data_IF_855330828469
#
_entry.id   IF_855330828469
#
_cell.length_a   1.000
_cell.length_b   1.000
_cell.length_c   1.000
_cell.angle_alpha   90.00
_cell.angle_beta   90.00
_cell.angle_gamma   90.00
#
_symmetry.space_group_name_H-M   'P 1'
#
loop_
_entity.id
_entity.type
_entity.pdbx_description
1 polymer ?
#
# COMPACT_ATOMS: atom_id res chain seq x y z
N UNK A 1 9.78 25.48 -17.32
CA UNK A 1 8.66 25.61 -17.31
C UNK A 1 7.94 24.59 -16.89
N UNK A 2 7.84 23.47 -17.83
CA UNK A 2 7.25 22.43 -17.54
C UNK A 2 7.25 21.51 -16.17
N UNK A 3 8.67 22.02 -15.35
CA UNK A 3 8.72 21.01 -14.21
C UNK A 3 7.88 21.69 -12.92
N UNK A 4 8.13 23.15 -13.03
CA UNK A 4 6.93 24.12 -12.25
C UNK A 4 5.80 23.58 -11.92
N UNK A 5 4.54 23.61 -13.54
CA UNK A 5 3.55 23.00 -13.59
C UNK A 5 3.18 21.39 -13.25
N UNK A 6 3.97 20.74 -13.66
CA UNK A 6 4.09 19.55 -13.12
C UNK A 6 3.78 19.50 -11.40
N UNK A 7 4.66 19.67 -10.95
CA UNK A 7 5.12 20.08 -9.55
C UNK A 7 3.75 20.57 -9.08
N UNK A 8 3.07 21.63 -9.36
CA UNK A 8 2.02 22.53 -8.99
C UNK A 8 0.82 21.47 -8.99
N UNK A 9 0.23 21.04 -10.21
CA UNK A 9 -0.63 19.93 -10.69
C UNK A 9 -0.61 18.64 -9.45
N UNK A 10 0.25 18.16 -8.89
CA UNK A 10 0.89 17.07 -7.57
C UNK A 10 0.33 18.23 -6.58
N UNK A 11 0.81 18.90 -6.27
CA UNK A 11 0.88 19.53 -4.85
C UNK A 11 -0.38 20.03 -4.81
N UNK A 12 -1.96 20.25 -6.24
CA UNK A 12 -2.97 20.49 -5.81
C UNK A 12 -4.33 19.33 -4.92
N UNK A 13 -3.81 18.04 -4.98
CA UNK A 13 -4.24 17.11 -4.02
C UNK A 13 -3.70 16.49 -2.97
N UNK A 14 -2.49 17.36 -2.59
CA UNK A 14 -1.54 16.90 -1.52
C UNK A 14 -2.59 16.69 0.07
N UNK A 15 -3.78 17.49 0.61
CA UNK A 15 -4.32 16.82 1.42
C UNK A 15 -4.48 15.43 1.27
N UNK A 16 -5.31 15.08 0.11
CA UNK A 16 -5.86 13.44 -0.11
C UNK A 16 -4.88 12.40 -0.26
N UNK A 17 -3.75 12.64 -0.82
CA UNK A 17 -3.02 12.00 -1.38
C UNK A 17 -1.46 11.87 -0.73
N UNK A 18 -1.01 13.19 -0.15
CA UNK A 18 -0.06 12.95 0.63
C UNK A 18 -0.74 13.07 2.43
N UNK A 19 -1.08 14.07 2.79
CA UNK A 19 -1.21 13.95 4.09
C UNK A 19 -1.75 12.66 4.83
N UNK A 20 -2.31 11.65 4.33
CA UNK A 20 -2.72 10.56 5.15
C UNK A 20 -1.80 9.74 5.17
N UNK A 21 -1.02 9.24 4.28
CA UNK A 21 0.72 8.98 4.48
C UNK A 21 1.49 9.02 5.51
N UNK A 22 1.61 10.49 5.53
CA UNK A 22 2.28 11.26 6.53
C UNK A 22 1.68 11.53 8.08
N UNK A 23 0.65 11.63 8.24
CA UNK A 23 -0.03 11.03 9.32
C UNK A 23 0.35 9.67 9.39
N UNK A 24 0.15 8.90 8.94
CA UNK A 24 -0.04 7.81 9.56
C UNK A 24 1.61 7.50 9.90
N UNK A 25 2.84 8.02 8.82
CA UNK A 25 4.50 7.72 9.01
C UNK A 25 4.33 8.25 10.50
N UNK A 26 4.12 9.65 11.24
CA UNK A 26 4.29 10.08 12.36
C UNK A 26 3.95 9.30 13.30
N UNK A 27 2.33 8.79 13.06
CA UNK A 27 1.95 8.02 14.45
C UNK A 27 3.12 6.95 14.60
N UNK A 28 2.97 6.41 13.58
CA UNK A 28 3.67 4.71 13.48
C UNK A 28 5.06 5.16 13.78
N UNK A 29 5.78 6.13 13.75
CA UNK A 29 7.85 6.43 14.23
C UNK A 29 7.11 6.38 15.87
N UNK A 30 6.12 7.65 16.20
CA UNK A 30 5.48 7.84 17.93
C UNK A 30 5.71 6.33 18.15
N UNK A 31 4.77 5.61 17.94
CA UNK A 31 4.53 4.22 18.56
C UNK A 31 5.51 3.56 18.54
N UNK A 32 6.64 3.10 17.55
CA UNK A 32 7.88 2.72 17.29
C UNK A 32 8.81 3.35 18.80
N UNK A 33 8.70 4.16 18.98
CA UNK A 33 10.02 5.09 19.99
C UNK A 33 9.26 4.53 21.35
N UNK A 34 8.23 4.78 21.26
CA UNK A 34 7.35 4.15 22.82
C UNK A 34 8.02 2.60 23.41
N UNK A 35 7.65 2.14 22.20
CA UNK A 35 7.76 0.20 22.54
C UNK A 35 8.92 -0.20 22.81
N UNK A 36 10.06 1.04 21.59
CA UNK A 36 11.44 0.81 21.61
C UNK A 36 12.08 1.22 23.30
N UNK A 37 11.48 2.41 23.57
CA UNK A 37 12.09 2.81 24.86
C UNK A 37 11.08 1.86 26.14
N UNK A 38 10.07 1.03 25.67
CA UNK A 38 9.24 0.11 27.03
C UNK A 38 10.15 -1.20 26.61
N UNK A 39 11.32 -1.18 26.34
CA UNK A 39 12.03 -2.46 26.17
C UNK A 39 11.51 -3.94 24.91
N UNK A 40 9.84 -3.67 24.69
CA UNK A 40 9.47 -4.33 23.80
C UNK A 40 9.97 -4.70 22.53
N UNK A 41 10.47 -6.24 22.96
CA UNK A 41 11.49 -6.66 21.51
C UNK A 41 10.60 -7.02 20.29
N UNK A 42 11.00 -5.75 19.53
CA UNK A 42 10.07 -6.13 18.25
C UNK A 42 11.24 -7.28 17.46
N UNK A 43 10.50 -7.45 16.33
CA UNK A 43 11.21 -8.70 15.75
C UNK A 43 11.85 -8.49 14.55
N UNK A 44 12.13 -7.44 14.14
CA UNK A 44 13.11 -6.45 13.53
C UNK A 44 12.56 -4.90 13.30
N UNK A 45 13.81 -4.31 13.39
CA UNK A 45 13.70 -2.85 13.19
C UNK A 45 13.81 -2.86 11.84
N UNK A 46 14.15 -3.55 10.74
CA UNK A 46 13.38 -3.65 9.59
C UNK A 46 12.19 -3.65 8.97
N UNK A 47 11.55 -3.89 9.43
CA UNK A 47 9.87 -4.06 9.44
C UNK A 47 9.28 -3.13 9.58
N UNK A 48 9.89 -1.71 9.57
CA UNK A 48 9.33 -0.48 10.33
C UNK A 48 9.69 0.53 8.81
N UNK A 49 10.38 -0.11 7.57
CA UNK A 49 11.35 0.49 6.96
C UNK A 49 10.25 0.13 6.11
N UNK A 50 9.92 -1.57 5.77
CA UNK A 50 9.15 -1.91 4.37
C UNK A 50 7.65 -1.42 5.02
N UNK A 51 7.44 -1.13 6.28
CA UNK A 51 6.31 -0.53 6.47
C UNK A 51 5.71 0.86 6.04
N UNK A 52 7.27 1.23 6.36
CA UNK A 52 6.81 3.18 5.92
C UNK A 52 7.24 2.86 3.81
N UNK A 53 7.03 2.01 3.75
CA UNK A 53 7.86 1.85 2.14
C UNK A 53 6.05 1.60 1.59
N UNK A 54 5.33 0.50 2.09
CA UNK A 54 4.26 0.24 1.85
C UNK A 54 2.91 1.13 2.15
N UNK A 55 2.81 2.07 2.98
CA UNK A 55 2.03 3.26 3.34
C UNK A 55 2.45 4.33 2.27
N UNK A 56 3.65 4.56 1.54
CA UNK A 56 3.91 6.23 0.17
C UNK A 56 3.37 5.02 -1.15
N UNK A 57 3.24 3.61 -1.10
CA UNK A 57 2.83 3.06 -2.43
C UNK A 57 1.56 4.36 -2.99
N UNK A 58 0.54 3.98 -2.01
CA UNK A 58 -0.49 5.03 -3.30
C UNK A 58 -0.11 6.45 -3.38
N UNK A 59 0.44 7.14 -2.41
CA UNK A 59 1.07 8.39 -3.00
C UNK A 59 1.96 8.41 -3.83
N UNK A 60 3.35 7.41 -4.38
CA UNK A 60 3.80 7.08 -5.34
C UNK A 60 2.97 6.96 -6.55
N UNK A 61 2.15 6.01 -6.55
CA UNK A 61 1.05 5.84 -7.85
C UNK A 61 0.57 7.02 -8.01
N UNK A 62 0.28 8.03 -7.59
CA UNK A 62 -0.20 9.29 -7.63
C UNK A 62 0.49 10.49 -8.55
N UNK A 63 1.66 10.00 -8.00
CA UNK A 63 3.05 11.38 -8.46
C UNK A 63 3.70 10.49 -9.52
N UNK A 64 3.50 8.93 -10.12
CA UNK A 64 4.31 8.91 -11.14
C UNK A 64 3.36 8.93 -12.29
N UNK A 65 2.41 8.29 -11.86
CA UNK A 65 1.40 7.71 -12.67
C UNK A 65 0.26 8.67 -13.04
N UNK A 66 0.09 9.58 -11.90
CA UNK A 66 -1.30 10.35 -11.90
C UNK A 66 -2.64 9.73 -11.65
N UNK A 67 -2.63 9.07 -10.85
CA UNK A 67 -3.57 7.17 -10.60
C UNK A 67 -4.44 7.68 -9.43
N UNK A 68 -5.07 8.29 -9.53
CA UNK A 68 -5.60 8.55 -8.35
C UNK A 68 -6.84 7.46 -7.48
N UNK A 69 -6.06 6.41 -6.94
CA UNK A 69 -6.48 5.45 -5.91
C UNK A 69 -7.80 5.85 -5.18
N UNK A 70 -8.78 5.01 -5.49
CA UNK A 70 -10.00 5.39 -5.05
C UNK A 70 -9.85 5.45 -3.38
N UNK A 71 -10.35 6.37 -2.19
CA UNK A 71 -10.40 6.43 -0.79
C UNK A 71 -10.64 4.92 -0.07
N UNK A 72 -11.48 3.47 -0.71
CA UNK A 72 -11.53 2.32 -0.31
C UNK A 72 -10.37 1.47 -0.44
N UNK A 73 -9.87 1.97 -1.62
CA UNK A 73 -8.25 0.65 -2.20
C UNK A 73 -7.20 1.79 -0.83
N UNK A 74 -6.67 2.83 -0.46
CA UNK A 74 -6.36 3.80 0.27
C UNK A 74 -5.98 3.22 1.46
N UNK A 75 -7.37 3.15 2.39
CA UNK A 75 -7.68 2.48 3.49
C UNK A 75 -7.45 1.03 3.75
N UNK A 76 -8.31 0.13 2.40
CA UNK A 76 -7.24 -1.15 2.77
C UNK A 76 -5.77 -1.39 2.29
N UNK A 77 -5.37 -0.67 1.46
CA UNK A 77 -3.77 -0.75 1.68
C UNK A 77 -3.16 -0.37 3.22
N UNK A 78 -3.77 0.77 3.32
CA UNK A 78 -3.21 1.31 4.49
C UNK A 78 -3.16 0.10 6.06
N UNK A 79 -4.49 -0.20 6.03
CA UNK A 79 -5.00 -1.76 6.60
C UNK A 79 -4.08 -2.87 7.06
N UNK A 80 -4.10 -3.03 5.46
CA UNK A 80 -2.87 -3.83 4.76
C UNK A 80 -1.51 -4.13 5.86
N UNK A 81 -0.77 -2.80 5.36
CA UNK A 81 0.44 -2.71 5.80
C UNK A 81 0.19 -2.45 7.40
N UNK A 82 -0.38 -2.09 7.95
CA UNK A 82 -0.41 -1.99 9.27
C UNK A 82 -0.56 -3.10 10.15
N UNK A 83 -1.70 -4.08 9.47
CA UNK A 83 -1.90 -5.52 9.85
C UNK A 83 -0.44 -6.88 9.79
N UNK A 84 -0.35 -6.20 8.65
CA UNK A 84 1.40 -7.32 7.76
C UNK A 84 2.03 -6.90 8.71
N UNK A 85 2.61 -5.55 8.81
CA UNK A 85 4.13 -5.06 9.24
C UNK A 85 3.92 -5.13 10.93
N UNK A 86 3.11 -3.86 11.15
CA UNK A 86 3.19 -3.49 12.38
C UNK A 86 2.42 -4.81 13.27
N UNK A 87 1.40 -5.87 12.76
CA UNK A 87 0.64 -6.22 14.16
C UNK A 87 1.43 -7.62 14.06
N UNK A 88 1.05 -8.32 12.85
CA UNK A 88 1.49 -9.78 11.88
C UNK A 88 3.37 -10.16 12.73
N UNK A 89 4.04 -8.74 12.01
CA UNK A 89 5.09 -9.27 12.14
C UNK A 89 6.22 -8.90 13.38
N UNK A 90 5.57 -7.14 13.83
CA UNK A 90 5.97 -6.25 14.79
C UNK A 90 5.47 -6.60 16.16
N UNK A 91 3.99 -7.77 16.42
CA UNK A 91 4.13 -7.87 17.58
C UNK A 91 3.64 -9.56 17.38
N UNK A 92 4.67 -10.45 16.41
CA UNK A 92 4.65 -11.53 16.27
C UNK A 92 3.13 -12.49 16.42
N UNK A 93 2.44 -11.51 15.82
CA UNK A 93 0.71 -12.04 15.85
C UNK A 93 0.80 -13.84 15.55
N UNK A 94 1.59 -13.91 14.13
CA UNK A 94 1.46 -14.74 13.58
C UNK A 94 1.74 -16.52 14.37
N UNK A 95 2.13 -15.95 15.24
CA UNK A 95 2.90 -17.11 16.65
C UNK A 95 1.19 -17.93 17.32
N UNK A 96 0.20 -16.91 17.57
CA UNK A 96 -0.82 -16.86 18.47
C UNK A 96 -2.06 -16.86 17.18
N UNK A 97 -2.32 -16.32 16.21
CA UNK A 97 -3.87 -16.92 15.35
C UNK A 97 -3.35 -16.95 14.01
N UNK A 98 -3.58 -18.81 13.82
CA UNK A 98 -2.50 -19.46 12.49
C UNK A 98 -3.01 -19.04 11.32
N UNK A 99 -4.38 -18.61 11.17
CA UNK A 99 -4.83 -18.30 10.01
C UNK A 99 -4.13 -16.74 9.60
N UNK A 100 -3.87 -16.61 10.23
CA UNK A 100 -3.91 -14.69 10.18
C UNK A 100 -2.78 -14.06 8.94
N UNK A 101 -1.64 -15.02 8.53
CA UNK A 101 -1.41 -14.95 7.42
C UNK A 101 -1.83 -15.59 5.96
N UNK A 102 -2.76 -16.31 5.93
CA UNK A 102 -3.66 -16.45 4.78
C UNK A 102 -4.71 -15.28 4.69
N UNK A 103 -5.20 -15.02 6.24
CA UNK A 103 -6.23 -13.29 5.64
C UNK A 103 -5.10 -12.20 4.90
N UNK A 104 -4.38 -11.96 5.47
CA UNK A 104 -3.07 -10.97 5.06
C UNK A 104 -3.39 -11.52 3.59
N UNK A 105 -2.64 -12.43 3.17
CA UNK A 105 -2.24 -12.90 1.89
C UNK A 105 -3.80 -12.87 0.50
N UNK A 106 -4.67 -13.16 1.48
CA UNK A 106 -5.91 -13.00 0.57
C UNK A 106 -6.36 -11.64 0.52
N UNK A 107 -6.40 -10.60 1.62
CA UNK A 107 -6.46 -8.79 1.20
C UNK A 107 -5.63 -8.42 0.57
N UNK A 108 -4.13 -8.82 0.19
CA UNK A 108 -3.10 -8.38 -0.83
C UNK A 108 -3.37 -8.96 -1.97
N UNK A 109 -4.06 -10.25 -2.51
CA UNK A 109 -4.50 -10.35 -3.97
C UNK A 109 -5.40 -9.67 -4.04
N UNK A 110 -6.74 -9.55 -3.29
CA UNK A 110 -7.23 -8.68 -3.37
C UNK A 110 -6.93 -7.40 -3.56
N UNK A 111 -6.30 -6.72 -3.36
CA UNK A 111 -5.77 -4.92 -3.42
C UNK A 111 -4.78 -5.10 -4.67
N UNK A 112 -4.04 -6.03 -4.74
CA UNK A 112 -3.19 -6.38 -5.94
C UNK A 112 -4.08 -6.16 -7.47
N UNK A 113 -5.20 -7.05 -7.25
CA UNK A 113 -5.80 -7.37 -8.53
C UNK A 113 -6.58 -6.49 -9.12
N UNK A 114 -7.39 -5.71 -7.84
CA UNK A 114 -8.20 -4.20 -7.91
C UNK A 114 -6.82 -3.44 -8.57
N UNK A 115 -5.48 -3.61 -8.22
CA UNK A 115 -5.06 -2.28 -8.72
C UNK A 115 -4.62 -2.75 -10.65
N UNK A 116 -4.29 -3.81 -10.52
CA UNK A 116 -4.42 -4.55 -12.27
C UNK A 116 -5.65 -4.01 -13.18
N UNK A 117 -6.87 -4.00 -12.42
CA UNK A 117 -8.19 -3.51 -13.20
C UNK A 117 -7.87 -2.17 -13.16
N UNK A 118 -7.47 -1.59 -12.05
CA UNK A 118 -7.65 0.10 -12.55
C UNK A 118 -6.58 0.66 -13.72
N UNK A 119 -5.02 0.24 -13.78
CA UNK A 119 -4.46 0.12 -14.38
C UNK A 119 -4.85 -0.13 -16.19
N UNK A 120 -5.79 -1.33 -16.18
CA UNK A 120 -6.08 -1.84 -17.39
C UNK A 120 -7.40 -0.55 -17.75
N UNK A 121 -8.19 -0.53 -16.94
CA UNK A 121 -9.10 1.09 -17.29
C UNK A 121 -8.71 1.85 -17.76
N UNK A 122 -7.04 2.29 -17.35
CA UNK A 122 -6.52 3.44 -17.82
C UNK A 122 -6.20 3.38 -19.43
N UNK A 123 -6.32 2.49 -20.19
CA UNK A 123 -5.92 1.85 -21.64
C UNK A 123 -6.94 2.37 -22.12
N UNK A 124 -6.76 3.03 -23.40
CA UNK A 124 -8.02 3.83 -24.18
C UNK A 124 -9.02 2.24 -24.72
N UNK A 125 -7.99 0.81 -25.29
CA UNK A 125 -8.32 -0.45 -25.31
C UNK A 125 -8.51 -1.21 -24.61
N UNK A 126 -9.10 -1.26 -23.61
CA UNK A 126 -9.25 -1.71 -22.48
C UNK A 126 -10.53 -2.57 -23.01
N UNK A 127 -11.81 -2.22 -23.78
CA UNK A 127 -12.70 -3.13 -24.27
C UNK A 127 -12.07 -3.95 -25.49
N UNK A 128 -10.87 -3.69 -25.73
CA UNK A 128 -10.83 -5.10 -26.90
C UNK A 128 -9.51 -5.65 -26.47
N UNK A 129 -9.42 -5.83 -24.61
CA UNK A 129 -8.52 -6.34 -23.81
C UNK A 129 -9.41 -7.92 -23.54
N UNK A 130 -9.03 -8.78 -23.68
CA UNK A 130 -9.76 -10.28 -23.48
C UNK A 130 -9.64 -10.58 -22.19
N UNK A 131 -11.16 -10.91 -22.07
CA UNK A 131 -10.94 -11.30 -20.11
C UNK A 131 -9.77 -12.11 -19.55
N UNK A 132 -9.67 -13.57 -20.42
CA UNK A 132 -8.51 -14.16 -20.12
C UNK A 132 -7.11 -13.12 -19.76
N UNK A 133 -6.98 -12.26 -21.03
CA UNK A 133 -5.62 -11.37 -20.83
C UNK A 133 -5.86 -10.29 -19.09
N UNK A 134 -6.78 -9.96 -19.01
CA UNK A 134 -7.43 -9.16 -17.68
C UNK A 134 -7.09 -9.85 -16.75
N UNK A 135 -7.45 -11.24 -16.62
CA UNK A 135 -7.45 -12.12 -15.31
C UNK A 135 -5.91 -12.61 -15.30
N UNK A 136 -5.25 -12.76 -16.17
CA UNK A 136 -4.00 -12.90 -16.10
C UNK A 136 -3.02 -11.73 -15.89
N UNK A 137 -3.27 -10.89 -16.13
CA UNK A 137 -2.59 -9.61 -16.17
C UNK A 137 -2.69 -9.40 -14.20
N UNK A 138 -3.99 -9.18 -13.56
CA UNK A 138 -3.91 -8.96 -12.24
C UNK A 138 -3.05 -9.99 -11.88
N UNK A 139 -3.45 -11.29 -12.06
CA UNK A 139 -2.59 -12.63 -11.17
C UNK A 139 -1.40 -12.23 -11.15
N UNK A 140 -0.43 -11.95 -12.43
CA UNK A 140 0.61 -11.65 -13.14
C UNK A 140 1.31 -10.39 -11.96
N UNK A 141 0.29 -9.72 -11.85
CA UNK A 141 0.78 -8.07 -10.97
C UNK A 141 0.97 -8.47 -9.41
N UNK A 142 0.05 -9.27 -9.31
CA UNK A 142 0.22 -9.80 -7.78
C UNK A 142 1.04 -10.74 -7.40
N UNK A 143 1.55 -11.82 -8.11
CA UNK A 143 2.49 -12.61 -8.36
C UNK A 143 3.96 -11.94 -8.63
N UNK A 144 3.98 -10.59 -8.96
CA UNK A 144 4.93 -10.17 -9.10
C UNK A 144 5.39 -9.50 -7.51
N UNK A 145 4.70 -8.84 -7.19
CA UNK A 145 4.47 -7.79 -5.62
C UNK A 145 4.03 -8.58 -4.30
N UNK A 146 4.11 -10.04 -4.54
CA UNK A 146 3.97 -10.96 -3.61
C UNK A 146 5.03 -11.79 -3.30
#
# INVERSE_FOLDING_TARGET
MKFKQWLIGRLKNWKEEYLPPLIITAVAIIIYIILDLAAVSWASKEQIVYYLMIIWIPALFYTVFYLRLPPVFKIGAYTFATCSNLIATGLNVYAFIPYFDTILHTLFGYLGGYIGILVLLKKDDYDKVSLFTKVFFCFALVGCVG
#
